data_IF_896465394306
#
_entry.id   IF_896465394306
#
_cell.length_a   1.000
_cell.length_b   1.000
_cell.length_c   1.000
_cell.angle_alpha   90.00
_cell.angle_beta   90.00
_cell.angle_gamma   90.00
#
_symmetry.space_group_name_H-M   'P 1'
#
loop_
_entity.id
_entity.type
_entity.pdbx_description
1 polymer ?
#
# COMPACT_ATOMS: atom_id res chain seq x y z
N UNK A 1 13.71 4.41 0.78
CA UNK A 1 13.42 4.98 -0.21
C UNK A 1 13.92 4.73 -1.44
N UNK A 2 14.94 4.42 -2.03
CA UNK A 2 15.29 4.50 -3.15
C UNK A 2 15.01 2.73 -3.91
N UNK A 3 14.85 2.22 -3.70
CA UNK A 3 13.83 0.47 -3.42
C UNK A 3 12.20 1.01 -4.52
N UNK A 4 11.85 1.78 -3.98
CA UNK A 4 10.86 2.26 -3.98
C UNK A 4 10.33 2.97 -5.56
N UNK A 5 11.32 3.73 -5.35
CA UNK A 5 11.64 4.92 -6.53
C UNK A 5 11.89 3.62 -7.79
N UNK A 6 13.29 2.75 -7.57
CA UNK A 6 13.52 1.96 -8.80
C UNK A 6 12.25 1.14 -9.16
N UNK A 7 11.20 0.82 -8.26
CA UNK A 7 10.33 -0.62 -8.31
C UNK A 7 9.38 0.56 -9.24
N UNK A 8 8.69 1.61 -9.17
CA UNK A 8 7.88 2.37 -9.78
C UNK A 8 8.12 2.76 -11.27
N UNK A 9 9.59 3.00 -11.08
CA UNK A 9 10.24 3.19 -12.02
C UNK A 9 10.61 2.30 -13.21
N UNK A 10 10.42 1.37 -13.00
CA UNK A 10 10.82 -0.30 -13.85
C UNK A 10 9.57 -0.31 -14.15
N UNK A 11 8.35 -0.38 -13.27
CA UNK A 11 6.54 -0.60 -12.97
C UNK A 11 6.67 0.63 -14.64
N UNK A 12 6.91 2.12 -14.54
CA UNK A 12 6.61 2.80 -15.44
C UNK A 12 7.04 2.57 -17.38
N UNK A 13 8.61 1.99 -16.99
CA UNK A 13 8.92 1.66 -18.38
C UNK A 13 8.65 0.32 -18.76
N UNK A 14 8.12 -0.29 -18.53
CA UNK A 14 7.69 -1.51 -18.90
C UNK A 14 5.52 -1.19 -19.36
N UNK A 15 5.27 -0.44 -18.12
CA UNK A 15 3.71 0.17 -19.03
C UNK A 15 3.78 1.02 -19.76
N UNK A 16 4.81 1.61 -20.32
CA UNK A 16 5.02 2.87 -21.76
C UNK A 16 4.83 2.02 -22.53
N UNK A 17 5.65 0.46 -22.16
CA UNK A 17 5.69 -0.44 -24.04
C UNK A 17 4.64 -1.15 -24.14
N UNK A 18 3.53 -1.15 -23.39
CA UNK A 18 1.88 -1.52 -23.91
C UNK A 18 1.28 -0.16 -24.52
N UNK A 19 1.97 0.60 -25.07
CA UNK A 19 1.15 2.21 -25.47
C UNK A 19 0.62 2.99 -24.68
N UNK A 20 -0.02 3.89 -25.31
CA UNK A 20 -0.21 5.67 -24.23
C UNK A 20 -1.77 5.13 -23.66
N UNK A 21 -2.99 4.32 -23.86
CA UNK A 21 -3.69 4.11 -23.18
C UNK A 21 -3.62 3.52 -21.94
N UNK A 22 -2.85 2.64 -21.55
CA UNK A 22 -2.33 1.85 -20.53
C UNK A 22 -1.16 2.82 -19.55
N UNK A 23 -0.56 3.31 -20.31
CA UNK A 23 -0.06 4.71 -19.05
C UNK A 23 -0.86 5.62 -18.58
N UNK A 24 -2.04 6.06 -19.40
CA UNK A 24 -2.70 7.13 -19.41
C UNK A 24 -3.69 6.59 -18.01
N UNK A 25 -4.48 5.42 -18.26
CA UNK A 25 -5.30 4.64 -17.38
C UNK A 25 -4.29 4.87 -16.35
N UNK A 26 -2.74 4.41 -16.12
CA UNK A 26 -1.98 4.31 -14.42
C UNK A 26 -2.04 5.55 -13.91
N UNK A 27 -2.21 7.31 -14.87
CA UNK A 27 -2.21 8.15 -14.12
C UNK A 27 -3.43 8.51 -13.82
N UNK A 28 -4.88 8.00 -14.03
CA UNK A 28 -6.21 8.66 -13.46
C UNK A 28 -6.08 7.50 -12.08
N UNK A 29 -5.60 6.47 -11.91
CA UNK A 29 -5.61 5.74 -10.96
C UNK A 29 -4.56 5.86 -9.68
N UNK A 30 -3.06 6.54 -10.07
CA UNK A 30 -2.12 6.85 -9.52
C UNK A 30 -2.68 7.99 -8.17
N UNK A 31 -3.84 9.03 -8.21
CA UNK A 31 -4.11 10.23 -7.15
C UNK A 31 -4.71 8.74 -5.98
N UNK A 32 -5.69 7.86 -6.62
CA UNK A 32 -6.64 7.09 -5.51
C UNK A 32 -5.22 6.41 -4.96
N UNK A 33 -4.61 5.93 -5.38
CA UNK A 33 -3.52 4.87 -5.07
C UNK A 33 -2.55 5.49 -4.05
N UNK A 34 -2.50 6.74 -4.07
CA UNK A 34 -1.49 7.57 -2.86
C UNK A 34 -2.77 8.27 -2.03
N UNK A 35 -3.49 7.61 -2.44
CA UNK A 35 -4.87 8.08 -0.82
C UNK A 35 -4.50 6.81 0.21
N UNK A 36 -4.34 6.33 -0.53
CA UNK A 36 -4.70 4.73 -0.07
C UNK A 36 -3.44 4.66 0.55
N UNK A 37 -2.33 4.68 -0.03
CA UNK A 37 -1.29 4.70 0.57
C UNK A 37 -0.82 5.48 1.64
N UNK A 38 -1.07 6.59 1.50
CA UNK A 38 -1.25 7.67 2.49
C UNK A 38 -2.09 7.25 3.73
N UNK A 39 -3.01 6.04 3.83
CA UNK A 39 -3.95 5.80 4.96
C UNK A 39 -2.75 4.87 5.65
N UNK A 40 -2.41 3.41 4.73
CA UNK A 40 -1.35 2.63 5.05
C UNK A 40 0.09 3.18 5.98
N UNK A 41 0.42 4.26 5.76
CA UNK A 41 1.19 5.29 5.95
C UNK A 41 1.01 5.44 7.44
N UNK A 42 -0.34 6.14 7.72
CA UNK A 42 -0.33 6.58 8.82
C UNK A 42 -1.33 5.95 9.96
N UNK A 43 -1.25 4.83 9.56
CA UNK A 43 -1.30 3.20 10.38
C UNK A 43 -0.10 3.21 11.35
N UNK A 44 0.71 2.73 9.71
CA UNK A 44 2.41 2.84 10.58
C UNK A 44 2.79 3.49 11.45
N UNK A 45 2.79 4.71 11.07
CA UNK A 45 2.98 5.63 11.63
C UNK A 45 2.42 5.43 13.17
N UNK A 46 1.19 5.73 13.43
CA UNK A 46 0.83 5.39 14.48
C UNK A 46 1.01 4.59 15.29
N UNK A 47 0.59 2.93 14.86
CA UNK A 47 1.13 1.59 15.12
C UNK A 47 2.68 1.52 15.95
N UNK A 48 3.51 2.81 14.99
CA UNK A 48 4.91 2.61 15.86
C UNK A 48 5.03 3.97 16.95
N UNK A 49 4.31 4.81 16.69
CA UNK A 49 4.56 5.57 18.01
C UNK A 49 3.91 5.24 19.63
N UNK A 50 2.25 4.55 19.07
CA UNK A 50 2.27 3.77 19.72
C UNK A 50 2.39 2.57 21.17
N UNK A 51 3.52 1.64 20.35
CA UNK A 51 4.37 0.54 20.51
C UNK A 51 5.51 1.20 21.40
N UNK A 52 5.72 1.80 20.75
CA UNK A 52 7.36 2.49 20.74
C UNK A 52 6.97 3.13 22.91
N UNK A 53 6.39 3.92 22.84
CA UNK A 53 6.07 4.24 24.27
C UNK A 53 5.78 3.40 25.51
N UNK A 54 5.09 2.26 24.82
CA UNK A 54 5.10 0.75 25.89
C UNK A 54 6.48 0.29 25.63
N UNK A 55 7.42 0.04 24.27
CA UNK A 55 8.73 -0.37 24.98
C UNK A 55 9.58 0.78 25.49
N UNK A 56 9.51 2.16 25.56
CA UNK A 56 10.61 2.74 26.16
C UNK A 56 9.53 2.61 27.44
N UNK A 57 8.80 2.61 27.88
CA UNK A 57 8.33 2.60 29.58
C UNK A 57 8.25 0.90 30.18
N UNK A 58 9.00 0.13 29.31
CA UNK A 58 9.32 -1.47 29.70
C UNK A 58 8.37 -2.33 30.09
N UNK A 59 7.11 -1.77 29.43
CA UNK A 59 5.99 -2.39 29.55
C UNK A 59 5.41 -3.50 28.25
N UNK A 60 6.62 -4.18 28.30
CA UNK A 60 5.84 -5.62 27.42
C UNK A 60 4.54 -5.84 27.26
N UNK A 61 4.22 -6.39 28.32
CA UNK A 61 2.69 -6.57 27.82
C UNK A 61 2.07 -5.80 27.36
N UNK A 62 2.20 -4.59 27.70
CA UNK A 62 1.17 -3.22 26.93
C UNK A 62 1.52 -3.74 25.37
N UNK A 63 2.66 -3.86 25.02
CA UNK A 63 3.76 -2.94 24.12
C UNK A 63 2.74 -4.58 22.90
N UNK A 64 2.57 -5.72 23.47
CA UNK A 64 2.29 -7.07 22.49
C UNK A 64 1.15 -6.65 22.20
N UNK A 65 0.11 -6.08 23.32
CA UNK A 65 -1.30 -6.39 23.26
C UNK A 65 -1.58 -4.72 22.14
N UNK A 66 -0.99 -3.90 22.41
CA UNK A 66 -1.12 -2.93 21.19
C UNK A 66 -0.61 -3.62 19.74
N UNK A 67 0.28 -4.32 19.46
CA UNK A 67 0.81 -4.73 18.28
C UNK A 67 -0.20 -5.84 17.54
N UNK A 68 -1.15 -6.83 18.49
CA UNK A 68 -2.14 -7.08 18.46
C UNK A 68 -3.37 -6.40 18.10
N UNK A 69 -3.57 -5.49 18.72
CA UNK A 69 -4.84 -4.18 18.19
C UNK A 69 -4.26 -4.30 16.97
N UNK A 70 -3.35 -3.45 16.70
CA UNK A 70 -2.95 -2.75 15.60
C UNK A 70 -3.03 -3.42 14.20
N UNK A 71 -3.04 -5.27 14.35
CA UNK A 71 -3.13 -5.49 13.25
C UNK A 71 -4.42 -5.75 13.19
N UNK A 72 -5.28 -6.04 13.96
CA UNK A 72 -6.86 -6.48 13.75
C UNK A 72 -7.57 -4.97 13.42
N UNK A 73 -6.81 -4.36 13.67
CA UNK A 73 -7.42 -2.74 12.87
C UNK A 73 -7.48 -2.63 11.65
N UNK A 74 -5.50 -2.61 11.02
CA UNK A 74 -5.01 -2.77 10.35
C UNK A 74 -6.20 -3.87 9.10
N UNK A 75 -6.28 -4.67 9.73
CA UNK A 75 -7.35 -5.69 8.82
C UNK A 75 -9.04 -4.79 8.33
N UNK A 76 -9.50 -4.61 9.23
CA UNK A 76 -10.73 -3.74 9.66
C UNK A 76 -10.74 -2.46 8.81
N UNK A 77 -9.44 -1.93 8.50
CA UNK A 77 -9.36 -1.02 7.98
C UNK A 77 -9.16 -0.89 6.79
N UNK A 78 -8.80 -2.11 6.46
CA UNK A 78 -8.12 -2.96 5.09
C UNK A 78 -9.79 -3.17 4.19
N UNK A 79 -10.43 -3.60 4.70
CA UNK A 79 -11.85 -4.40 4.45
C UNK A 79 -12.49 -2.71 4.28
N UNK A 80 -12.63 -1.95 5.04
CA UNK A 80 -13.82 -0.57 4.91
C UNK A 80 -13.15 0.45 3.54
N UNK A 81 -11.57 0.39 3.18
CA UNK A 81 -11.04 1.04 2.27
C UNK A 81 -11.50 -0.15 0.79
N UNK A 82 -11.23 -1.17 1.14
CA UNK A 82 -11.51 -2.21 -0.28
C UNK A 82 -12.86 -1.81 -0.63
N UNK A 83 -14.08 -1.77 0.51
CA UNK A 83 -15.48 -1.02 -0.25
C UNK A 83 -15.25 0.15 -0.37
N UNK A 84 -14.84 1.03 -0.28
CA UNK A 84 -15.45 2.59 -0.56
C UNK A 84 -14.33 2.89 -1.87
N UNK A 85 -13.13 2.13 -1.71
CA UNK A 85 -12.37 2.11 -3.03
C UNK A 85 -13.08 1.96 -4.05
N UNK A 86 -13.47 0.53 -3.93
CA UNK A 86 -14.14 -0.37 -5.21
C UNK A 86 -15.40 0.45 -5.37
N UNK A 87 -16.63 1.04 -4.64
CA UNK A 87 -17.64 1.85 -4.65
C UNK A 87 -17.06 2.91 -5.88
N UNK A 88 -16.16 3.76 -4.91
CA UNK A 88 -15.97 4.69 -5.98
C UNK A 88 -15.08 5.07 -7.13
N UNK A 89 -14.58 4.16 -7.14
CA UNK A 89 -13.55 3.98 -8.64
C UNK A 89 -14.32 4.44 -10.14
N UNK A 90 -15.00 3.65 -10.28
CA UNK A 90 -16.00 4.39 -11.81
C UNK A 90 -16.19 5.74 -11.69
N UNK A 91 -17.01 6.19 -10.54
CA UNK A 91 -17.72 7.52 -10.75
C UNK A 91 -16.34 8.21 -10.55
N UNK A 92 -15.24 7.97 -10.03
CA UNK A 92 -14.45 9.16 -9.70
C UNK A 92 -13.54 8.98 -11.22
N UNK A 93 -13.41 7.53 -11.87
CA UNK A 93 -12.89 7.58 -13.24
C UNK A 93 -13.51 8.58 -13.87
N UNK A 94 -14.98 8.66 -14.14
CA UNK A 94 -15.85 9.21 -14.99
C UNK A 94 -16.08 10.76 -14.80
N UNK A 95 -15.49 11.36 -13.55
CA UNK A 95 -15.44 12.46 -12.94
C UNK A 95 -14.23 13.30 -13.23
N UNK A 96 -13.51 11.96 -13.45
CA UNK A 96 -11.83 13.04 -14.01
C UNK A 96 -11.55 13.05 -15.20
N UNK A 97 -12.52 12.16 -16.44
CA UNK A 97 -12.85 12.51 -17.79
C UNK A 97 -11.58 11.50 -17.99
N UNK A 98 -11.64 10.00 -17.65
CA UNK A 98 -10.99 8.62 -17.97
C UNK A 98 -11.61 8.11 -19.57
N UNK A 99 -12.66 9.04 -19.92
CA UNK A 99 -13.20 8.23 -21.02
C UNK A 99 -12.60 7.15 -21.96
N UNK A 100 -11.83 7.65 -22.42
CA UNK A 100 -11.09 7.09 -23.44
C UNK A 100 -10.35 6.09 -22.97
N UNK A 101 -10.07 6.09 -21.67
CA UNK A 101 -9.08 5.10 -21.37
C UNK A 101 -9.92 4.36 -19.72
N UNK A 102 -11.05 4.17 -19.80
CA UNK A 102 -12.10 3.71 -18.58
C UNK A 102 -12.05 2.53 -18.04
N UNK A 103 -12.00 1.67 -19.30
CA UNK A 103 -11.71 0.02 -18.91
C UNK A 103 -10.11 -0.39 -18.53
N UNK A 104 -9.34 0.47 -19.09
CA UNK A 104 -7.75 0.45 -18.50
C UNK A 104 -7.73 0.32 -17.68
N UNK A 105 -8.23 1.75 -17.01
CA UNK A 105 -8.23 2.33 -15.58
C UNK A 105 -9.34 0.85 -14.71
N UNK A 106 -10.10 1.08 -14.94
CA UNK A 106 -10.84 -0.35 -14.03
C UNK A 106 -10.51 -1.67 -14.23
N UNK A 107 -9.69 -2.13 -15.19
CA UNK A 107 -9.01 -3.47 -15.45
C UNK A 107 -7.40 -3.10 -14.49
N UNK A 108 -7.00 -1.91 -14.15
CA UNK A 108 -6.00 -2.34 -13.59
C UNK A 108 -6.04 -1.76 -11.88
N UNK A 109 -7.12 -0.72 -11.97
CA UNK A 109 -7.21 -0.23 -10.78
C UNK A 109 -8.59 -1.09 -9.63
N UNK A 110 -9.35 -1.74 -10.36
CA UNK A 110 -9.99 -2.97 -9.29
C UNK A 110 -9.66 -3.73 -8.70
N UNK A 111 -8.07 -4.34 -9.23
CA UNK A 111 -7.84 -5.71 -8.83
C UNK A 111 -7.18 -5.16 -7.30
N UNK A 112 -6.26 -3.75 -7.72
CA UNK A 112 -5.47 -2.60 -6.89
C UNK A 112 -6.12 -2.91 -5.88
N UNK A 113 -7.40 -2.21 -5.72
CA UNK A 113 -8.09 -1.51 -4.36
C UNK A 113 -8.66 -2.47 -4.28
N UNK A 114 -9.22 -3.73 -4.53
CA UNK A 114 -9.41 -5.44 -3.97
C UNK A 114 -8.31 -5.82 -2.93
N UNK A 115 -7.42 -5.75 -3.41
CA UNK A 115 -5.89 -6.07 -2.57
C UNK A 115 -5.15 -5.22 -1.59
N UNK A 116 -6.43 -3.88 -1.19
CA UNK A 116 -5.65 -3.34 -0.20
C UNK A 116 -5.14 -3.84 0.65
N UNK A 117 -5.80 -4.50 1.41
CA UNK A 117 -4.82 -5.44 2.42
C UNK A 117 -3.77 -5.68 2.30
N UNK A 118 -3.09 -5.93 0.84
CA UNK A 118 -1.77 -6.25 0.93
C UNK A 118 -0.71 -5.11 0.54
N UNK A 119 -1.45 -4.01 1.15
CA UNK A 119 -0.69 -2.34 0.56
C UNK A 119 -1.04 -2.33 2.27
N UNK A 120 -1.63 -2.21 3.15
CA UNK A 120 -1.61 -1.56 4.37
C UNK A 120 -1.17 -2.60 5.07
N UNK A 121 -1.48 -3.73 5.67
CA UNK A 121 -0.57 -4.41 6.52
C UNK A 121 0.74 -4.69 6.55
N UNK A 122 1.75 -4.44 5.65
CA UNK A 122 2.69 -4.51 5.56
C UNK A 122 3.53 -3.42 6.11
N UNK A 123 2.77 -2.39 6.20
CA UNK A 123 2.66 -1.11 6.82
C UNK A 123 2.33 -1.18 7.87
N UNK A 124 1.84 -1.45 8.49
CA UNK A 124 1.61 -1.50 9.85
C UNK A 124 2.67 -2.79 10.83
N UNK A 125 2.97 -3.96 9.96
CA UNK A 125 3.81 -4.62 10.42
C UNK A 125 5.12 -4.14 10.46
N UNK A 126 5.27 -3.42 9.78
CA UNK A 126 6.80 -2.32 9.91
C UNK A 126 6.79 -1.45 10.65
N UNK A 127 5.84 -0.73 11.32
CA UNK A 127 5.39 0.62 12.24
C UNK A 127 5.50 -0.34 13.32
N UNK A 128 5.11 -1.95 13.83
CA UNK A 128 5.82 -2.90 14.89
C UNK A 128 7.02 -2.69 15.03
N UNK A 129 7.79 -3.54 14.22
CA UNK A 129 9.40 -3.71 14.29
C UNK A 129 10.05 -2.76 14.17
N UNK A 130 9.70 -1.91 13.42
CA UNK A 130 10.18 0.14 13.92
C UNK A 130 9.97 0.25 15.29
N UNK A 131 9.04 0.42 15.86
CA UNK A 131 9.21 0.73 17.42
C UNK A 131 9.75 -0.21 18.10
N UNK A 132 9.98 -1.59 18.09
CA UNK A 132 10.86 -2.64 18.99
C UNK A 132 12.68 -2.02 18.63
N UNK A 133 12.60 -1.61 17.58
CA UNK A 133 14.22 -0.96 17.01
C UNK A 133 14.48 -1.98 15.82
N UNK A 134 13.36 -3.36 15.38
CA UNK A 134 14.28 -4.08 14.55
C UNK A 134 14.00 -4.10 12.80
N UNK A 135 14.80 -3.25 12.57
CA UNK A 135 14.94 -2.21 11.23
C UNK A 135 14.71 -3.28 10.61
N UNK A 136 15.81 -4.66 10.78
CA UNK A 136 15.91 -5.31 9.60
C UNK A 136 14.57 -6.09 9.16
N UNK A 137 14.05 -6.62 10.47
CA UNK A 137 12.37 -7.14 10.09
C UNK A 137 11.38 -6.29 9.44
N UNK A 138 11.44 -4.69 9.81
CA UNK A 138 10.73 -4.23 9.07
C UNK A 138 10.90 -3.60 7.60
N UNK A 139 12.37 -3.89 7.43
CA UNK A 139 12.32 -3.47 5.99
C UNK A 139 12.07 -5.05 5.21
N UNK A 140 12.34 -5.94 5.37
CA UNK A 140 12.28 -7.65 5.02
C UNK A 140 10.79 -7.45 3.96
N UNK A 141 9.71 -7.13 4.40
CA UNK A 141 8.43 -7.32 3.15
C UNK A 141 8.67 -6.22 1.91
N UNK A 142 9.46 -5.40 2.66
CA UNK A 142 9.71 -4.23 1.21
C UNK A 142 10.87 -5.01 0.02
N UNK A 143 11.95 -5.71 0.89
CA UNK A 143 12.45 -6.18 0.12
C UNK A 143 12.07 -7.70 -1.04
N UNK A 144 11.18 -8.13 -0.21
CA UNK A 144 10.64 -9.34 -0.91
C UNK A 144 9.51 -8.36 -1.87
N UNK A 145 8.84 -7.98 -1.61
CA UNK A 145 8.06 -7.39 -2.64
C UNK A 145 9.01 -6.93 -3.64
N UNK A 146 10.00 -5.92 -3.64
CA UNK A 146 10.86 -5.57 -4.97
C UNK A 146 11.33 -7.18 -5.38
N UNK A 147 11.72 -7.76 -4.76
CA UNK A 147 12.01 -9.18 -5.60
C UNK A 147 11.24 -9.79 -6.28
N UNK A 148 9.95 -10.01 -5.53
CA UNK A 148 9.00 -10.19 -6.03
C UNK A 148 8.43 -9.89 -7.49
N UNK A 149 8.54 -8.28 -7.49
CA UNK A 149 7.70 -7.44 -8.70
C UNK A 149 8.82 -7.76 -9.96
N UNK A 150 10.77 -7.45 -9.97
CA UNK A 150 11.55 -7.61 -10.78
C UNK A 150 11.50 -9.61 -11.36
N UNK A 151 11.24 -10.17 -10.56
CA UNK A 151 10.90 -10.97 -10.93
C UNK A 151 9.40 -11.67 -11.80
N UNK A 152 8.45 -10.87 -11.90
CA UNK A 152 7.42 -11.29 -11.96
C UNK A 152 7.06 -10.35 -13.54
N UNK A 153 7.97 -9.61 -13.57
CA UNK A 153 8.38 -8.50 -14.80
C UNK A 153 9.21 -9.39 -16.00
N UNK A 154 9.91 -10.40 -15.80
CA UNK A 154 10.43 -11.24 -16.29
C UNK A 154 9.69 -12.36 -17.05
N UNK A 155 8.37 -12.52 -16.59
CA UNK A 155 7.40 -13.46 -17.24
C UNK A 155 6.55 -12.90 -18.36
#
# INVERSE_FOLDING_TARGET
>A
MLLIMSNNLIDSVWVAGLGPGPLAAIGFVTPLFLILAGIGTGIGAGVNSLISRYVGSKNQLKANEAAVQSIVLGIIVSIIVTVIFVVILEPTLYIMGAKEVFNYAIDYGRPLFIFSIVTILPVAYAGIFRAEGDIKRATLPMCISAILNLSLIHI
#
